data_IF_448921004070
#
_entry.id   IF_448921004070
#
_cell.length_a   1.000
_cell.length_b   1.000
_cell.length_c   1.000
_cell.angle_alpha   90.00
_cell.angle_beta   90.00
_cell.angle_gamma   90.00
#
_symmetry.space_group_name_H-M   'P 1'
#
loop_
_entity.id
_entity.type
_entity.pdbx_description
1 polymer ?
#
# COMPACT_ATOMS: atom_id res chain seq x y z
N UNK A 1 -14.80 2.59 -3.10
CA UNK A 1 -15.62 2.73 -4.74
C UNK A 1 -15.74 3.86 -5.18
N UNK A 2 -16.47 5.11 -4.55
CA UNK A 2 -16.88 6.24 -4.78
C UNK A 2 -16.31 6.91 -5.06
N UNK A 3 -15.01 7.41 -4.14
CA UNK A 3 -13.71 7.92 -4.29
C UNK A 3 -12.66 7.51 -5.39
N UNK A 4 -12.78 6.67 -6.16
CA UNK A 4 -11.98 5.87 -7.06
C UNK A 4 -10.96 5.66 -6.69
N UNK A 5 -10.93 5.35 -5.46
CA UNK A 5 -9.61 4.16 -4.45
C UNK A 5 -9.89 2.74 -4.95
N UNK A 6 -9.47 2.43 -5.36
CA UNK A 6 -10.17 0.84 -5.97
C UNK A 6 -8.88 -0.20 -5.39
N UNK A 7 -7.83 0.27 -4.44
CA UNK A 7 -6.96 -0.67 -3.77
C UNK A 7 -6.90 -0.21 -2.27
N UNK A 8 -7.54 -1.53 -1.59
CA UNK A 8 -7.57 -1.26 -0.39
C UNK A 8 -7.09 -2.28 0.85
N UNK A 9 -6.66 -1.83 1.35
CA UNK A 9 -5.77 -3.14 2.38
C UNK A 9 -6.16 -2.85 4.12
N UNK A 10 -6.16 -3.94 4.72
CA UNK A 10 -6.58 -4.34 5.97
C UNK A 10 -5.64 -5.10 6.49
N UNK A 11 -4.99 -4.56 7.63
CA UNK A 11 -4.19 -4.23 8.41
C UNK A 11 -4.61 -5.95 9.23
N UNK A 12 -3.48 -6.94 9.60
CA UNK A 12 -3.52 -7.81 10.41
C UNK A 12 -3.54 -7.61 11.81
N UNK A 13 -3.42 -6.43 12.37
CA UNK A 13 -3.35 -5.77 14.16
C UNK A 13 -4.96 -5.65 14.13
N UNK A 14 -5.95 -5.29 12.84
CA UNK A 14 -7.39 -5.34 13.28
C UNK A 14 -7.96 -6.51 13.43
N UNK A 15 -8.55 -6.62 14.63
CA UNK A 15 -9.61 -7.76 15.11
C UNK A 15 -9.96 -7.92 13.65
N UNK A 16 -10.38 -9.51 13.50
CA UNK A 16 -11.15 -10.07 12.35
C UNK A 16 -10.64 -9.75 11.43
N UNK A 17 -9.94 -9.41 10.63
CA UNK A 17 -8.99 -8.55 9.72
C UNK A 17 -9.59 -9.28 8.53
N UNK A 18 -9.74 -11.29 8.55
CA UNK A 18 -9.59 -12.42 7.92
C UNK A 18 -11.38 -12.26 7.63
N UNK A 19 -11.80 -12.38 8.67
CA UNK A 19 -13.52 -12.21 8.04
C UNK A 19 -13.94 -11.44 7.05
N UNK A 20 -13.50 -9.98 7.95
CA UNK A 20 -14.02 -8.59 7.03
C UNK A 20 -13.38 -8.77 5.81
N UNK A 21 -12.21 -9.09 5.54
CA UNK A 21 -11.59 -9.71 3.71
C UNK A 21 -12.49 -10.15 3.11
N UNK A 22 -12.52 -11.66 3.74
CA UNK A 22 -13.84 -12.44 3.24
C UNK A 22 -14.95 -12.01 2.73
N UNK A 23 -15.19 -11.22 3.36
CA UNK A 23 -16.62 -10.72 3.20
C UNK A 23 -16.92 -9.24 2.47
N UNK A 24 -15.82 -8.76 2.28
CA UNK A 24 -15.90 -7.42 1.15
C UNK A 24 -15.61 -7.95 -0.27
N UNK A 25 -14.41 -9.23 -0.38
CA UNK A 25 -14.00 -9.73 -1.08
C UNK A 25 -15.37 -10.56 -2.17
N UNK A 26 -16.15 -11.15 -1.41
CA UNK A 26 -17.31 -11.15 -1.60
C UNK A 26 -18.33 -10.38 -2.74
N UNK A 27 -18.43 -9.42 -1.41
CA UNK A 27 -19.54 -8.13 -2.14
C UNK A 27 -19.10 -7.45 -3.41
N UNK A 28 -17.61 -6.70 -3.20
CA UNK A 28 -17.46 -6.11 -4.13
C UNK A 28 -16.59 -6.26 -5.17
N UNK A 29 -16.68 -7.80 -5.31
CA UNK A 29 -15.83 -8.75 -6.86
C UNK A 29 -14.57 -8.10 -7.08
N UNK A 30 -14.89 -7.77 -8.37
CA UNK A 30 -13.86 -6.99 -9.18
C UNK A 30 -13.28 -5.48 -8.94
N UNK A 31 -14.67 -4.95 -8.67
CA UNK A 31 -14.85 -3.45 -8.64
C UNK A 31 -13.53 -2.94 -7.30
N UNK A 32 -13.58 -3.24 -6.33
CA UNK A 32 -12.48 -3.15 -5.60
C UNK A 32 -11.62 -4.68 -5.52
N UNK A 33 -10.19 -4.07 -5.30
CA UNK A 33 -9.09 -4.64 -4.70
C UNK A 33 -8.56 -4.85 -3.85
N UNK A 34 -8.65 -6.24 -2.89
CA UNK A 34 -8.41 -6.15 -1.16
C UNK A 34 -7.50 -7.02 -1.07
N UNK A 35 -6.26 -6.23 0.04
CA UNK A 35 -5.03 -7.21 0.21
C UNK A 35 -4.94 -6.90 1.73
N UNK A 36 -4.07 -7.65 2.38
CA UNK A 36 -3.76 -7.80 3.73
C UNK A 36 -2.57 -7.14 3.64
N UNK A 37 -2.90 -6.16 4.81
CA UNK A 37 -1.41 -5.06 5.09
C UNK A 37 -0.79 -5.46 6.55
N UNK A 38 0.20 -5.45 6.93
CA UNK A 38 1.07 -5.71 8.57
C UNK A 38 1.30 -7.29 8.55
N UNK A 39 1.59 -7.81 7.27
CA UNK A 39 1.69 -9.52 7.30
C UNK A 39 3.33 -9.62 7.63
N UNK A 40 3.43 -10.36 8.67
CA UNK A 40 5.00 -10.67 8.95
C UNK A 40 5.45 -12.02 8.94
N UNK A 41 4.74 -12.56 8.51
CA UNK A 41 4.71 -13.85 8.26
C UNK A 41 4.14 -15.02 7.04
N UNK A 42 4.87 -16.02 6.67
CA UNK A 42 4.19 -16.52 5.47
C UNK A 42 2.82 -16.95 5.95
N UNK A 43 2.68 -17.57 6.97
CA UNK A 43 1.34 -18.59 7.75
C UNK A 43 0.41 -17.52 7.67
N UNK A 44 0.52 -16.21 8.54
CA UNK A 44 -0.64 -15.28 7.98
C UNK A 44 -0.74 -14.68 6.69
N UNK A 45 0.32 -14.83 5.84
CA UNK A 45 0.05 -14.18 4.05
C UNK A 45 -0.58 -15.41 3.92
N UNK A 46 -0.40 -16.86 3.80
CA UNK A 46 -1.53 -17.52 3.34
C UNK A 46 -2.59 -17.77 3.75
N UNK A 47 -2.93 -17.50 4.98
CA UNK A 47 -4.61 -17.42 5.64
C UNK A 47 -5.34 -16.05 4.98
N UNK A 48 -4.46 -15.00 4.84
CA UNK A 48 -5.04 -13.63 4.21
C UNK A 48 -5.39 -14.25 2.39
N UNK A 49 -4.71 -14.45 1.86
CA UNK A 49 -4.57 -15.05 0.56
C UNK A 49 -5.59 -16.32 0.19
N UNK A 50 -5.98 -17.11 1.12
CA UNK A 50 -7.09 -17.65 1.22
C UNK A 50 -8.53 -17.05 1.52
N UNK A 51 -7.83 -16.01 2.09
CA UNK A 51 -10.03 -15.30 2.99
C UNK A 51 -9.74 -14.45 1.70
N UNK A 52 -9.46 -14.29 0.25
CA UNK A 52 -9.27 -13.39 -0.08
C UNK A 52 -8.96 -12.20 -0.73
N UNK A 53 -7.47 -12.59 0.24
CA UNK A 53 -6.53 -10.71 0.05
C UNK A 53 -6.13 -10.92 -2.04
N UNK A 54 -5.87 -9.99 -2.34
CA UNK A 54 -5.31 -10.08 -4.02
C UNK A 54 -4.29 -9.53 -3.96
N UNK A 55 -3.60 -8.93 -2.94
CA UNK A 55 -1.96 -8.27 -2.68
C UNK A 55 -1.77 -8.74 -1.45
N UNK A 56 -0.74 -8.62 -1.06
CA UNK A 56 -0.09 -8.39 0.33
C UNK A 56 0.80 -7.32 0.45
N UNK A 57 0.72 -6.77 1.64
CA UNK A 57 2.08 -5.58 2.20
C UNK A 57 2.32 -5.98 3.39
N UNK A 58 3.80 -5.81 4.23
CA UNK A 58 4.32 -5.66 4.74
C UNK A 58 5.22 -4.54 5.43
N UNK A 59 5.35 -4.26 6.61
CA UNK A 59 6.05 -3.39 7.21
C UNK A 59 7.39 -3.31 7.44
N UNK A 60 8.20 -4.55 6.90
CA UNK A 60 8.93 -5.50 7.16
C UNK A 60 9.76 -6.22 5.52
N UNK A 61 10.86 -6.23 5.69
CA UNK A 61 11.55 -7.51 4.05
C UNK A 61 11.65 -8.67 5.21
N UNK A 62 10.31 -9.59 4.53
CA UNK A 62 10.45 -10.91 5.04
C UNK A 62 10.88 -12.21 3.92
N UNK A 63 12.00 -12.51 3.67
CA UNK A 63 11.94 -13.35 2.46
C UNK A 63 10.88 -14.37 2.18
N UNK A 64 10.11 -14.96 3.25
CA UNK A 64 9.27 -16.16 3.36
C UNK A 64 7.77 -15.52 2.44
N UNK A 65 7.56 -14.35 3.06
CA UNK A 65 6.13 -13.69 2.61
C UNK A 65 6.61 -13.57 1.39
N UNK A 66 7.44 -12.59 0.91
CA UNK A 66 7.54 -12.58 -0.87
C UNK A 66 7.52 -14.01 -1.60
N UNK A 67 8.42 -15.24 -1.32
CA UNK A 67 8.39 -16.33 -1.55
C UNK A 67 6.29 -16.74 -2.09
N UNK A 68 6.60 -17.01 -0.90
CA UNK A 68 4.90 -17.38 -0.80
C UNK A 68 4.08 -16.72 -1.40
N UNK A 69 4.10 -15.60 -1.75
CA UNK A 69 2.74 -14.57 -2.59
C UNK A 69 3.36 -15.04 -3.93
N UNK A 70 4.32 -15.08 -4.30
CA UNK A 70 5.02 -15.58 -5.56
C UNK A 70 4.54 -16.97 -6.24
N UNK A 71 4.68 -17.84 -5.17
CA UNK A 71 4.02 -19.38 -5.10
C UNK A 71 2.51 -19.16 -5.56
N UNK A 72 1.66 -18.41 -5.43
CA UNK A 72 0.38 -18.09 -5.16
C UNK A 72 -0.04 -17.03 -6.33
N UNK A 73 0.60 -16.24 -6.87
CA UNK A 73 0.53 -15.22 -8.20
C UNK A 73 0.06 -14.22 -7.40
N UNK A 74 0.47 -13.85 -6.23
CA UNK A 74 -0.20 -12.62 -5.62
C UNK A 74 1.13 -11.61 -5.47
N UNK A 75 0.16 -10.51 -5.41
CA UNK A 75 1.31 -9.58 -5.45
C UNK A 75 2.18 -8.91 -4.47
N UNK A 76 3.45 -8.88 -3.97
CA UNK A 76 3.41 -8.34 -2.92
C UNK A 76 4.78 -7.40 -2.92
N UNK A 77 4.01 -6.57 -1.82
CA UNK A 77 4.58 -5.31 -1.23
C UNK A 77 5.68 -5.23 -0.09
N UNK A 78 6.89 -5.97 0.20
CA UNK A 78 7.75 -5.75 1.61
C UNK A 78 8.18 -4.29 1.74
N UNK A 79 8.36 -4.48 3.32
CA UNK A 79 8.58 -2.73 3.67
C UNK A 79 9.87 -2.60 3.96
N UNK A 80 10.61 -1.56 3.17
CA UNK A 80 11.99 -1.28 3.60
C UNK A 80 12.66 0.04 3.53
N UNK A 81 13.67 0.34 4.08
CA UNK A 81 14.14 1.71 4.08
C UNK A 81 15.11 2.36 3.53
N UNK A 82 16.19 0.95 3.09
CA UNK A 82 17.59 1.71 2.61
C UNK A 82 17.85 1.04 1.39
N UNK A 83 18.73 1.85 0.40
CA UNK A 83 18.71 0.82 -1.04
C UNK A 83 19.20 -0.40 -0.60
N UNK A 84 19.76 -1.38 0.11
CA UNK A 84 20.33 -2.07 0.03
C UNK A 84 18.90 -3.69 0.54
N UNK A 85 18.26 -2.82 1.35
CA UNK A 85 17.09 -3.81 1.50
C UNK A 85 16.00 -3.68 -0.24
N UNK A 86 16.03 -2.31 -0.84
CA UNK A 86 15.62 -2.02 -1.88
C UNK A 86 15.69 -3.30 -2.52
N UNK A 87 16.50 -3.27 -3.18
CA UNK A 87 17.13 -4.15 -3.48
C UNK A 87 17.30 -5.83 -3.23
N UNK A 88 17.63 -6.06 -1.98
CA UNK A 88 17.01 -7.24 -1.45
C UNK A 88 15.34 -7.84 -1.80
N UNK A 89 14.74 -6.80 -1.45
CA UNK A 89 13.19 -6.96 -1.60
C UNK A 89 12.99 -7.11 -3.50
N UNK A 90 13.48 -6.48 -4.10
CA UNK A 90 13.41 -6.63 -5.59
C UNK A 90 14.09 -7.71 -6.27
N UNK A 91 14.88 -8.51 -5.91
CA UNK A 91 15.77 -9.50 -6.34
C UNK A 91 14.88 -10.89 -5.62
N UNK A 92 14.44 -10.61 -4.51
CA UNK A 92 13.14 -11.81 -4.36
C UNK A 92 12.62 -11.69 -5.05
N UNK A 93 11.45 -10.99 -5.97
CA UNK A 93 10.73 -11.11 -6.86
C UNK A 93 9.85 -10.01 -6.27
N UNK A 94 9.62 -9.05 -5.53
CA UNK A 94 8.78 -8.15 -4.97
C UNK A 94 7.93 -7.23 -6.46
N UNK A 95 6.87 -7.09 -6.09
CA UNK A 95 6.01 -6.64 -7.52
C UNK A 95 6.31 -5.15 -7.00
N UNK A 96 5.90 -4.64 -5.63
CA UNK A 96 6.32 -3.08 -5.30
C UNK A 96 7.43 -3.38 -4.60
N UNK A 97 8.02 -2.43 -3.76
CA UNK A 97 8.76 -1.83 -2.84
C UNK A 97 8.46 -0.73 -1.94
N UNK A 98 7.51 -1.14 -1.28
CA UNK A 98 7.35 0.03 0.28
C UNK A 98 8.75 0.70 0.78
N UNK A 99 8.74 2.28 0.83
CA UNK A 99 9.53 3.01 1.60
C UNK A 99 8.67 3.13 2.50
N UNK A 100 8.95 2.75 4.26
CA UNK A 100 8.20 2.49 4.57
C UNK A 100 9.38 2.31 6.38
N UNK A 101 9.10 3.66 7.34
CA UNK A 101 8.55 5.00 7.35
C UNK A 101 8.69 5.91 6.52
N UNK A 102 8.14 6.65 5.59
CA UNK A 102 8.53 7.65 4.38
C UNK A 102 8.65 8.75 4.96
N UNK A 103 7.69 8.92 6.49
CA UNK A 103 7.55 10.64 7.09
C UNK A 103 8.74 10.92 7.50
N UNK A 104 10.19 10.38 7.52
CA UNK A 104 11.07 10.74 8.18
C UNK A 104 11.98 11.61 7.06
N UNK A 105 11.94 11.44 5.62
CA UNK A 105 12.62 11.70 4.48
C UNK A 105 12.42 12.11 2.88
N UNK A 106 10.82 12.46 3.36
CA UNK A 106 10.00 13.12 2.16
C UNK A 106 10.54 12.31 0.68
N UNK A 107 9.80 13.29 -0.13
CA UNK A 107 9.77 12.95 -1.65
C UNK A 107 11.41 12.82 -1.94
N UNK A 108 12.08 13.35 -1.57
CA UNK A 108 13.26 14.19 -2.10
C UNK A 108 14.39 12.05 -2.33
N UNK A 109 13.98 11.90 -1.14
CA UNK A 109 14.60 10.38 -0.51
C UNK A 109 14.04 9.24 -1.88
N UNK A 110 12.64 9.17 -2.14
CA UNK A 110 12.04 8.56 -3.51
C UNK A 110 13.17 8.90 -4.64
N UNK A 111 13.18 10.35 -4.83
CA UNK A 111 14.18 10.78 -6.10
C UNK A 111 16.08 10.31 -5.71
N UNK A 112 15.95 10.75 -5.00
CA UNK A 112 17.61 10.05 -4.65
C UNK A 112 17.84 8.42 -5.11
N UNK A 113 17.21 7.93 -4.52
CA UNK A 113 17.45 6.44 -4.60
C UNK A 113 16.63 6.12 -6.15
N UNK A 114 15.57 6.47 -7.15
CA UNK A 114 15.35 6.40 -8.07
C UNK A 114 16.39 6.45 -9.06
N UNK A 115 17.61 7.40 -8.39
CA UNK A 115 18.58 7.59 -9.47
C UNK A 115 18.97 6.89 -10.20
N UNK A 116 19.31 5.86 -8.96
CA UNK A 116 20.63 4.92 -9.69
C UNK A 116 20.10 3.59 -9.45
N UNK A 117 18.30 3.16 -9.09
CA UNK A 117 17.70 2.38 -9.58
C UNK A 117 16.41 3.01 -9.91
N UNK A 118 16.44 2.94 -11.30
CA UNK A 118 15.41 3.36 -12.35
C UNK A 118 13.98 2.40 -11.90
N UNK A 119 14.61 1.12 -12.23
CA UNK A 119 13.89 0.14 -12.40
C UNK A 119 12.75 -0.79 -11.41
N UNK A 120 13.18 0.07 -10.29
CA UNK A 120 12.63 -0.36 -9.34
C UNK A 120 10.89 -0.03 -9.10
N UNK A 121 10.21 -0.61 -8.35
CA UNK A 121 8.90 0.21 -8.33
C UNK A 121 8.79 0.53 -6.79
N UNK A 122 9.06 1.72 -6.23
CA UNK A 122 8.25 1.83 -5.12
C UNK A 122 7.23 2.65 -4.66
N UNK A 123 6.63 2.58 -3.70
CA UNK A 123 5.87 2.84 -3.22
C UNK A 123 6.05 3.63 -1.25
N UNK A 124 6.27 4.87 -1.23
CA UNK A 124 6.06 5.72 -0.44
C UNK A 124 4.88 5.47 0.67
N UNK A 125 5.37 5.14 1.96
CA UNK A 125 3.85 4.89 3.19
C UNK A 125 4.68 5.30 4.36
N UNK A 126 3.64 5.97 5.23
CA UNK A 126 3.54 6.92 6.17
C UNK A 126 4.25 8.37 5.75
N UNK A 127 3.57 8.78 6.18
CA UNK A 127 3.67 10.47 6.17
C UNK A 127 3.09 10.94 4.76
N UNK A 128 2.37 10.68 4.17
CA UNK A 128 1.66 10.84 2.93
C UNK A 128 0.63 11.20 3.07
N UNK A 129 0.05 12.46 2.47
CA UNK A 129 -0.93 13.67 2.74
C UNK A 129 -1.28 13.95 1.53
N UNK A 130 -2.62 14.86 1.36
CA UNK A 130 -3.02 15.75 0.33
C UNK A 130 -1.59 16.51 0.18
N UNK A 131 -1.62 17.10 1.09
CA UNK A 131 -0.05 18.14 0.38
C UNK A 131 1.25 17.69 0.05
N UNK A 132 1.39 16.41 -0.18
CA UNK A 132 2.71 16.14 -0.56
C UNK A 132 2.35 14.81 -1.79
N UNK A 133 1.36 14.30 -1.77
CA UNK A 133 0.83 13.18 -2.58
C UNK A 133 1.10 13.48 -4.11
N UNK A 134 0.99 14.70 -4.75
CA UNK A 134 1.90 14.92 -6.18
C UNK A 134 3.32 14.99 -6.01
N UNK A 135 4.10 15.33 -4.81
CA UNK A 135 5.00 15.26 -4.69
C UNK A 135 6.21 14.44 -4.73
N UNK A 136 5.32 13.03 -4.08
CA UNK A 136 5.76 12.00 -4.10
C UNK A 136 5.72 11.08 -5.16
N UNK A 137 4.81 11.35 -6.54
CA UNK A 137 4.80 10.66 -7.60
C UNK A 137 5.56 11.67 -8.82
N UNK A 138 5.64 12.93 -8.23
CA UNK A 138 6.71 13.42 -9.07
C UNK A 138 8.30 13.16 -8.88
N UNK A 139 8.33 12.74 -7.49
CA UNK A 139 9.67 12.33 -7.38
C UNK A 139 9.76 10.55 -8.43
N UNK A 140 9.23 10.25 -8.52
CA UNK A 140 9.06 8.80 -9.49
C UNK A 140 8.35 7.64 -8.73
N UNK A 141 7.83 7.63 -7.44
CA UNK A 141 7.01 6.53 -6.83
C UNK A 141 6.09 5.85 -7.60
N UNK A 142 5.80 4.85 -7.92
CA UNK A 142 4.60 4.15 -8.83
C UNK A 142 3.54 4.36 -8.36
N UNK A 143 3.12 4.20 -6.83
CA UNK A 143 2.00 4.43 -5.68
C UNK A 143 2.32 4.80 -4.37
N UNK A 144 1.49 5.07 -3.91
CA UNK A 144 1.33 6.16 -2.67
C UNK A 144 0.87 5.30 -1.79
N UNK A 145 0.83 4.88 -0.21
CA UNK A 145 0.37 4.14 0.72
C UNK A 145 -0.09 5.11 1.50
N UNK A 146 -2.09 4.91 2.18
CA UNK A 146 -2.38 6.41 2.66
C UNK A 146 -3.25 5.71 3.55
N UNK A 147 -2.70 5.55 4.74
CA UNK A 147 -3.46 5.63 6.04
C UNK A 147 -4.48 6.39 7.02
N UNK A 148 -3.90 6.84 7.99
CA UNK A 148 -5.09 7.65 8.74
C UNK A 148 -5.15 9.63 8.16
N UNK A 149 -4.10 9.14 6.95
CA UNK A 149 -4.70 10.68 5.75
C UNK A 149 -5.64 10.27 5.29
N UNK A 150 -6.26 9.33 4.61
CA UNK A 150 -7.42 9.11 4.35
C UNK A 150 -8.51 8.64 4.94
N UNK A 151 -8.33 7.47 5.91
CA UNK A 151 -9.41 7.18 6.66
C UNK A 151 -9.18 7.80 8.20
N UNK A 152 -9.70 8.60 8.19
CA UNK A 152 -10.17 9.79 8.84
C UNK A 152 -10.97 9.42 10.17
N UNK A 153 -10.39 9.12 11.95
CA UNK A 153 -11.16 8.54 12.72
C UNK A 153 -12.30 9.53 12.98
N UNK A 154 -12.16 10.82 12.69
CA UNK A 154 -13.01 11.75 13.25
C UNK A 154 -14.53 11.67 12.08
N UNK A 155 -14.45 11.76 11.03
CA UNK A 155 -15.21 11.53 9.70
C UNK A 155 -15.53 10.36 10.21
N UNK A 156 -15.11 8.70 10.37
CA UNK A 156 -15.78 7.82 10.59
C UNK A 156 -17.16 7.95 12.30
N UNK A 157 -16.42 8.33 12.73
CA UNK A 157 -17.11 8.57 14.13
C UNK A 157 -18.61 9.27 13.92
N UNK A 158 -18.43 10.41 13.04
CA UNK A 158 -19.69 11.06 12.80
C UNK A 158 -20.19 10.82 11.85
N UNK A 159 -20.41 9.68 11.00
CA UNK A 159 -20.59 9.14 9.74
C UNK A 159 -20.57 9.92 8.54
N UNK A 160 -19.83 11.01 8.18
CA UNK A 160 -19.37 11.70 7.42
C UNK A 160 -19.03 11.06 6.18
N UNK A 161 -19.47 9.87 5.78
CA UNK A 161 -19.24 9.54 4.05
C UNK A 161 -18.55 10.16 3.05
N UNK A 162 -19.53 11.51 3.16
CA UNK A 162 -19.37 12.60 1.71
C UNK A 162 -18.00 13.19 1.99
N UNK A 163 -17.19 13.19 3.56
CA UNK A 163 -15.92 13.89 3.58
C UNK A 163 -14.77 12.51 3.18
N UNK A 164 -14.98 11.42 3.74
CA UNK A 164 -13.97 10.57 3.22
C UNK A 164 -13.96 10.23 1.79
N UNK A 165 -15.24 10.18 1.30
CA UNK A 165 -15.26 10.14 -0.46
C UNK A 165 -14.52 11.40 -0.92
N UNK A 166 -14.73 12.50 -0.76
CA UNK A 166 -13.99 13.52 -1.10
C UNK A 166 -12.35 14.00 -1.11
N UNK A 167 -12.16 13.20 0.51
CA UNK A 167 -10.58 13.49 0.62
C UNK A 167 -10.01 12.27 -0.29
N UNK A 168 -10.84 10.86 -0.04
CA UNK A 168 -10.42 10.13 -1.57
C UNK A 168 -10.10 10.88 -3.13
N UNK A 169 -10.94 11.03 -3.27
CA UNK A 169 -10.95 11.68 -4.36
C UNK A 169 -10.03 13.23 -4.74
N UNK A 170 -9.95 13.79 -3.72
CA UNK A 170 -8.57 14.13 -3.36
C UNK A 170 -6.82 13.70 -3.44
N UNK A 171 -7.11 12.71 -3.03
CA UNK A 171 -6.00 11.94 -3.43
C UNK A 171 -5.58 11.53 -4.72
N UNK A 172 -6.57 11.28 -5.20
CA UNK A 172 -6.86 10.34 -6.58
C UNK A 172 -6.17 11.63 -7.80
N UNK A 173 -7.08 13.16 -7.34
CA UNK A 173 -6.63 14.27 -8.23
C UNK A 173 -5.11 14.77 -7.90
N UNK A 174 -4.60 14.27 -6.44
CA UNK A 174 -3.20 14.92 -6.33
C UNK A 174 -1.78 13.67 -7.21
N UNK A 175 -2.10 12.15 -7.32
CA UNK A 175 -1.32 11.66 -7.61
C UNK A 175 -1.84 12.02 -9.64
N UNK A 176 -2.77 12.02 -10.30
CA UNK A 176 -2.94 12.56 -11.51
C UNK A 176 -2.23 13.95 -11.45
N UNK A 177 -2.09 14.94 -11.23
CA UNK A 177 -1.17 16.18 -11.05
C UNK A 177 0.15 15.63 -10.84
N UNK A 178 0.37 14.95 -10.26
CA UNK A 178 1.77 14.07 -9.89
C UNK A 178 2.23 13.66 -11.00
N UNK A 179 1.86 12.89 -12.07
CA UNK A 179 1.72 12.23 -13.13
C UNK A 179 1.95 13.58 -14.88
N UNK A 180 1.12 14.24 -14.62
CA UNK A 180 1.21 15.51 -15.76
C UNK A 180 2.41 16.52 -15.29
#
# INVERSE_FOLDING_TARGET
AEGCVRFIEFTMTTPGALEVLGKVSERFGDDVIFGAGTVLDAESARAAILAGARFVVAPNLNPDVITLCNRYSVPSMPGVLTPTEIMQAWDLGADFVKVFPCSAFGPDYIEAVLAPLPHVKLAPVGGVDLSNVAEYIRAGAACVGVGSSLVNNKLIASGDWAGLTERARGFIAGVQEGRS
#
